data_IF_180933429533
#
_entry.id   IF_180933429533
#
_cell.length_a   1.000
_cell.length_b   1.000
_cell.length_c   1.000
_cell.angle_alpha   90.00
_cell.angle_beta   90.00
_cell.angle_gamma   90.00
#
_symmetry.space_group_name_H-M   'P 1'
#
loop_
_entity.id
_entity.type
_entity.pdbx_description
1 polymer ?
#
# COMPACT_ATOMS: atom_id res chain seq x y z
N UNK A 1 -36.30 -3.45 -39.58
CA UNK A 1 -37.33 -4.88 -39.11
C UNK A 1 -36.95 -4.77 -38.68
N UNK A 2 -37.57 -6.06 -37.87
CA UNK A 2 -37.85 -6.99 -36.66
C UNK A 2 -36.96 -7.97 -36.69
N UNK A 3 -36.58 -8.22 -35.57
CA UNK A 3 -35.50 -9.94 -35.73
C UNK A 3 -36.63 -10.98 -34.72
N UNK A 4 -36.62 -11.93 -35.08
CA UNK A 4 -37.26 -13.50 -34.18
C UNK A 4 -36.47 -14.56 -33.84
N UNK A 5 -36.29 -15.05 -33.41
CA UNK A 5 -35.61 -16.39 -32.62
C UNK A 5 -34.19 -15.97 -31.99
N UNK A 6 -34.06 -14.91 -31.70
CA UNK A 6 -32.29 -14.59 -31.37
C UNK A 6 -31.91 -15.27 -30.00
N UNK A 7 -30.80 -15.99 -30.05
CA UNK A 7 -30.21 -16.50 -28.89
C UNK A 7 -29.17 -16.04 -28.81
N UNK A 8 -29.08 -15.51 -27.50
CA UNK A 8 -27.43 -14.71 -27.01
C UNK A 8 -26.65 -15.62 -25.85
N UNK A 9 -25.62 -16.14 -26.57
CA UNK A 9 -24.88 -17.16 -25.82
C UNK A 9 -23.55 -16.62 -25.61
N UNK A 10 -23.04 -17.03 -24.37
CA UNK A 10 -21.77 -16.50 -23.85
C UNK A 10 -20.70 -17.49 -24.52
N UNK A 11 -19.34 -17.07 -24.47
CA UNK A 11 -18.31 -17.84 -24.70
C UNK A 11 -16.96 -17.33 -23.86
N UNK A 12 -16.73 -17.96 -22.96
CA UNK A 12 -15.69 -17.47 -21.64
C UNK A 12 -14.91 -18.50 -21.29
N UNK A 13 -13.66 -18.19 -20.86
CA UNK A 13 -12.83 -19.14 -20.26
C UNK A 13 -13.66 -19.47 -18.95
N UNK A 14 -14.27 -20.62 -18.87
CA UNK A 14 -14.68 -21.72 -17.62
C UNK A 14 -13.51 -22.28 -16.59
N UNK A 15 -12.02 -21.83 -16.84
CA UNK A 15 -11.32 -22.04 -15.75
C UNK A 15 -10.79 -20.58 -15.32
N UNK A 16 -11.40 -19.80 -15.21
CA UNK A 16 -11.40 -17.93 -14.76
C UNK A 16 -12.53 -17.60 -14.38
N UNK A 17 -14.03 -17.84 -15.16
CA UNK A 17 -15.08 -17.53 -14.41
C UNK A 17 -16.29 -18.75 -14.61
N UNK A 18 -16.89 -18.44 -13.88
CA UNK A 18 -18.24 -19.55 -12.93
C UNK A 18 -19.59 -18.63 -13.72
N UNK A 19 -20.24 -19.15 -14.46
CA UNK A 19 -21.73 -18.83 -14.82
C UNK A 19 -22.66 -18.92 -13.81
N UNK A 20 -23.33 -18.17 -12.87
CA UNK A 20 -24.09 -18.11 -11.75
C UNK A 20 -25.63 -18.51 -12.06
N UNK A 21 -25.70 -17.99 -13.30
CA UNK A 21 -27.17 -18.36 -13.79
C UNK A 21 -28.13 -19.68 -14.37
N UNK A 22 -28.74 -20.20 -14.53
CA UNK A 22 -29.27 -21.44 -15.15
C UNK A 22 -29.02 -21.57 -16.29
N UNK A 23 -28.66 -20.57 -17.17
CA UNK A 23 -27.99 -21.05 -18.85
C UNK A 23 -27.15 -20.12 -19.17
N UNK A 24 -26.32 -20.08 -19.65
CA UNK A 24 -25.19 -19.44 -20.44
C UNK A 24 -25.79 -18.79 -21.91
N UNK A 25 -27.46 -18.88 -22.42
CA UNK A 25 -28.05 -18.21 -23.50
C UNK A 25 -29.02 -17.70 -22.94
N UNK A 26 -29.67 -16.48 -23.22
CA UNK A 26 -30.92 -16.17 -22.55
C UNK A 26 -31.82 -16.26 -24.66
N UNK A 27 -32.86 -16.47 -24.48
CA UNK A 27 -33.58 -16.85 -25.85
C UNK A 27 -34.35 -15.80 -26.01
N UNK A 28 -35.07 -14.71 -26.95
CA UNK A 28 -35.88 -13.31 -27.22
C UNK A 28 -36.49 -14.22 -28.30
N UNK A 29 -37.95 -14.27 -28.15
CA UNK A 29 -39.36 -14.28 -29.09
C UNK A 29 -39.18 -13.64 -30.19
N UNK A 30 -39.25 -12.16 -30.13
CA UNK A 30 -39.27 -11.40 -31.16
C UNK A 30 -38.37 -10.20 -30.43
N UNK A 31 -37.62 -9.33 -31.11
CA UNK A 31 -37.06 -7.57 -31.10
C UNK A 31 -37.99 -7.06 -32.04
N UNK A 32 -38.82 -5.38 -31.89
CA UNK A 32 -38.82 -4.90 -32.75
C UNK A 32 -38.29 -3.89 -33.10
N UNK A 33 -38.36 -3.26 -34.75
CA UNK A 33 -37.44 -2.59 -34.95
C UNK A 33 -37.05 -0.73 -33.95
N UNK A 34 -36.09 -0.61 -33.60
CA UNK A 34 -35.50 0.01 -32.23
C UNK A 34 -35.96 0.30 -30.99
N UNK A 35 -36.50 -0.86 -30.63
CA UNK A 35 -36.63 -1.13 -29.32
C UNK A 35 -35.14 -1.96 -28.52
N UNK A 36 -35.37 -1.98 -27.53
CA UNK A 36 -34.17 -2.49 -26.82
C UNK A 36 -34.45 -3.84 -26.08
N UNK A 37 -33.43 -4.43 -25.40
CA UNK A 37 -33.84 -5.28 -24.48
C UNK A 37 -32.51 -5.70 -24.14
N UNK A 38 -32.72 -5.34 -22.50
CA UNK A 38 -31.22 -5.73 -21.42
C UNK A 38 -31.27 -7.24 -21.06
N UNK A 39 -30.30 -7.70 -21.01
CA UNK A 39 -30.05 -8.99 -20.62
C UNK A 39 -28.58 -8.71 -19.55
N UNK A 40 -28.58 -9.52 -18.38
CA UNK A 40 -27.78 -9.52 -16.93
C UNK A 40 -27.62 -10.95 -17.25
N UNK A 41 -25.89 -11.08 -17.12
CA UNK A 41 -25.32 -12.08 -16.65
C UNK A 41 -24.80 -12.25 -15.77
N UNK A 42 -24.18 -13.25 -14.45
CA UNK A 42 -23.83 -13.24 -13.19
C UNK A 42 -22.59 -14.22 -13.09
N UNK A 43 -21.56 -13.57 -12.72
CA UNK A 43 -20.09 -14.22 -12.74
C UNK A 43 -19.51 -14.50 -11.34
N UNK A 44 -19.03 -15.78 -11.31
CA UNK A 44 -18.10 -15.60 -9.99
C UNK A 44 -16.60 -15.17 -10.33
N UNK A 45 -15.85 -15.02 -10.18
CA UNK A 45 -14.62 -15.30 -10.62
C UNK A 45 -14.10 -16.21 -9.75
N UNK A 46 -13.03 -17.08 -10.37
CA UNK A 46 -12.53 -18.25 -9.75
C UNK A 46 -11.39 -18.15 -9.14
N UNK A 47 -11.42 -18.72 -7.70
CA UNK A 47 -9.58 -18.67 -7.05
C UNK A 47 -8.44 -18.49 -8.08
N UNK A 48 -7.79 -18.13 -7.75
CA UNK A 48 -6.38 -18.00 -8.48
C UNK A 48 -6.23 -17.45 -9.98
N UNK A 49 -7.36 -16.84 -10.21
CA UNK A 49 -7.93 -15.93 -11.63
C UNK A 49 -7.01 -15.03 -11.41
N UNK A 50 -5.72 -14.74 -12.38
CA UNK A 50 -4.40 -13.53 -12.33
C UNK A 50 -5.41 -12.03 -12.39
N UNK A 51 -4.66 -11.22 -11.63
CA UNK A 51 -5.08 -9.76 -12.42
C UNK A 51 -5.04 -9.92 -14.02
N UNK A 52 -5.96 -8.87 -14.75
CA UNK A 52 -6.41 -8.46 -15.85
C UNK A 52 -7.22 -8.24 -16.29
N UNK A 53 -7.15 -8.22 -17.80
CA UNK A 53 -8.63 -8.09 -18.56
C UNK A 53 -9.05 -9.26 -19.20
N UNK A 54 -9.94 -9.79 -19.31
CA UNK A 54 -10.65 -10.68 -19.64
C UNK A 54 -11.27 -10.77 -20.60
N UNK A 55 -11.73 -11.08 -21.85
CA UNK A 55 -12.36 -11.15 -22.83
C UNK A 55 -13.67 -12.46 -23.00
N UNK A 56 -14.87 -11.71 -22.76
CA UNK A 56 -16.06 -12.51 -22.63
C UNK A 56 -16.68 -12.26 -24.33
N UNK A 57 -17.06 -13.29 -24.88
CA UNK A 57 -17.39 -13.24 -25.98
C UNK A 57 -19.16 -13.35 -26.43
N UNK A 58 -19.73 -12.92 -26.89
CA UNK A 58 -21.01 -12.81 -27.32
C UNK A 58 -20.96 -13.45 -28.54
N UNK A 59 -22.08 -14.49 -29.07
CA UNK A 59 -22.45 -14.77 -29.80
C UNK A 59 -23.59 -14.97 -30.16
N UNK A 60 -24.53 -14.39 -31.08
CA UNK A 60 -26.41 -13.91 -31.54
C UNK A 60 -26.61 -14.70 -32.64
N UNK A 61 -27.52 -15.01 -32.36
CA UNK A 61 -28.37 -15.90 -33.39
C UNK A 61 -29.06 -15.48 -33.70
N UNK A 62 -30.32 -15.25 -34.63
CA UNK A 62 -31.37 -14.75 -34.78
C UNK A 62 -31.97 -14.80 -35.98
N UNK A 63 -33.40 -14.98 -36.59
CA UNK A 63 -34.01 -15.13 -37.68
C UNK A 63 -34.32 -13.53 -38.58
N UNK A 64 -34.26 -12.66 -39.23
CA UNK A 64 -34.43 -11.48 -40.01
C UNK A 64 -36.32 -12.24 -40.71
N UNK A 65 -36.73 -10.84 -40.93
CA UNK A 65 -38.17 -10.89 -40.84
C UNK A 65 -38.49 -11.70 -42.74
N UNK A 66 -37.50 -12.05 -43.28
CA UNK A 66 -37.69 -13.17 -44.07
C UNK A 66 -37.32 -14.53 -43.93
N UNK A 67 -37.11 -14.61 -42.59
CA UNK A 67 -37.02 -16.55 -42.10
C UNK A 67 -35.20 -16.25 -42.67
N UNK A 68 -34.91 -16.02 -42.67
CA UNK A 68 -33.09 -15.90 -42.90
C UNK A 68 -32.34 -15.74 -41.81
N UNK A 69 -31.51 -17.12 -41.51
CA UNK A 69 -30.77 -17.30 -40.50
C UNK A 69 -29.41 -16.21 -40.66
N UNK A 70 -29.37 -15.11 -39.62
CA UNK A 70 -28.32 -14.39 -39.25
C UNK A 70 -27.71 -14.88 -37.91
N UNK A 71 -25.87 -14.27 -37.70
CA UNK A 71 -25.21 -14.48 -36.90
C UNK A 71 -24.65 -13.36 -37.07
N UNK A 72 -24.12 -12.99 -35.56
CA UNK A 72 -23.75 -11.52 -34.94
C UNK A 72 -22.83 -11.61 -34.27
N UNK A 73 -21.75 -11.20 -33.74
CA UNK A 73 -20.70 -11.04 -32.16
C UNK A 73 -20.51 -10.17 -31.66
N UNK A 74 -20.15 -9.83 -30.21
CA UNK A 74 -19.76 -8.93 -29.88
C UNK A 74 -18.51 -9.45 -28.62
N UNK A 75 -18.10 -8.81 -27.96
CA UNK A 75 -17.10 -8.88 -27.11
C UNK A 75 -17.23 -7.87 -26.03
N UNK A 76 -17.09 -8.35 -24.82
CA UNK A 76 -17.11 -7.59 -23.56
C UNK A 76 -15.98 -7.86 -23.26
N UNK A 77 -15.17 -6.94 -22.47
CA UNK A 77 -13.91 -6.59 -21.87
C UNK A 77 -14.24 -6.82 -19.89
N UNK A 78 -14.13 -7.52 -19.30
CA UNK A 78 -14.11 -7.93 -17.74
C UNK A 78 -12.49 -7.30 -17.10
N UNK A 79 -12.48 -6.54 -16.66
CA UNK A 79 -11.59 -6.15 -15.63
C UNK A 79 -11.30 -6.99 -14.06
N UNK A 80 -10.62 -7.89 -14.37
CA UNK A 80 -10.19 -8.70 -13.27
C UNK A 80 -9.09 -7.97 -11.87
N UNK A 81 -9.59 -7.52 -11.33
CA UNK A 81 -8.72 -6.57 -9.91
C UNK A 81 -8.73 -7.29 -8.68
N UNK A 82 -7.38 -7.29 -8.03
CA UNK A 82 -6.96 -8.58 -6.74
C UNK A 82 -6.97 -7.23 -5.73
N UNK A 83 -7.56 -7.34 -4.28
CA UNK A 83 -7.14 -6.42 -3.84
C UNK A 83 -5.69 -6.30 -2.92
N UNK A 84 -5.30 -5.44 -2.95
CA UNK A 84 -3.98 -4.64 -2.30
C UNK A 84 -4.17 -5.15 -0.58
N UNK A 85 -3.43 -6.03 -0.14
CA UNK A 85 -3.30 -6.54 1.08
C UNK A 85 -1.63 -6.30 1.92
N UNK A 86 -1.36 -4.59 2.18
CA UNK A 86 0.11 -4.46 2.72
C UNK A 86 -0.21 -4.29 4.50
N UNK A 87 0.86 -4.96 4.63
CA UNK A 87 1.72 -4.88 6.51
C UNK A 87 2.35 -4.60 6.60
N UNK A 88 2.95 -3.54 7.69
CA UNK A 88 4.35 -3.03 7.88
C UNK A 88 4.19 -3.21 9.43
N UNK A 89 5.53 -4.02 10.07
CA UNK A 89 6.05 -4.06 10.94
C UNK A 89 6.47 -2.81 11.55
N UNK A 90 5.94 -2.24 12.03
CA UNK A 90 6.78 -0.85 13.10
C UNK A 90 7.75 -0.91 13.90
N UNK A 91 8.60 -0.13 13.35
CA UNK A 91 10.25 -0.24 14.25
C UNK A 91 9.90 0.09 15.56
N UNK A 92 10.92 -0.54 16.16
CA UNK A 92 10.91 -0.44 18.20
C UNK A 92 11.65 1.43 18.53
N UNK A 93 10.37 2.25 18.90
CA UNK A 93 11.34 3.23 19.21
C UNK A 93 11.04 3.61 20.68
N UNK A 94 11.98 3.71 21.17
CA UNK A 94 12.80 3.76 22.68
C UNK A 94 11.47 4.91 23.69
N UNK A 95 10.80 3.92 24.61
CA UNK A 95 9.74 5.43 25.40
C UNK A 95 10.49 6.53 25.81
N UNK A 96 11.97 7.33 25.45
CA UNK A 96 12.60 8.06 25.99
C UNK A 96 13.66 8.34 24.97
N UNK A 97 13.67 9.43 24.67
CA UNK A 97 14.34 9.92 23.33
C UNK A 97 14.93 11.46 23.72
N UNK A 98 16.78 11.18 23.55
CA UNK A 98 17.18 12.81 23.59
C UNK A 98 16.84 13.41 22.43
N UNK A 99 16.86 14.88 22.70
CA UNK A 99 16.70 16.00 21.95
C UNK A 99 18.21 16.03 20.99
N UNK A 100 18.99 16.15 20.19
CA UNK A 100 19.76 16.09 19.30
C UNK A 100 20.77 14.31 18.40
N UNK A 101 19.72 13.84 19.07
CA UNK A 101 19.83 12.59 18.92
C UNK A 101 19.58 12.06 17.16
N UNK A 102 19.98 10.99 16.47
CA UNK A 102 19.79 10.53 15.35
C UNK A 102 19.62 8.75 15.44
N UNK A 103 18.17 8.63 15.21
CA UNK A 103 17.73 7.07 15.74
C UNK A 103 17.72 6.29 14.51
N UNK A 104 18.27 5.02 13.87
CA UNK A 104 18.59 4.91 12.93
C UNK A 104 17.00 3.50 12.92
N UNK A 105 15.75 3.84 11.81
CA UNK A 105 14.68 3.21 12.18
C UNK A 105 14.70 2.15 10.64
N UNK A 106 14.51 0.70 11.36
CA UNK A 106 14.13 -0.09 10.42
C UNK A 106 12.90 -0.56 10.15
N UNK A 107 12.53 -0.33 8.70
CA UNK A 107 11.03 -0.74 8.14
C UNK A 107 10.98 -2.15 7.49
N UNK A 108 10.14 -3.36 8.25
CA UNK A 108 10.07 -4.17 7.39
C UNK A 108 8.44 -4.32 6.71
N UNK A 109 8.13 -4.32 5.98
CA UNK A 109 6.66 -4.57 5.32
C UNK A 109 6.85 -5.64 4.08
N UNK A 110 4.98 -6.29 4.37
CA UNK A 110 5.07 -7.51 3.73
C UNK A 110 3.74 -7.51 2.65
N UNK A 111 3.75 -7.38 1.52
CA UNK A 111 2.92 -7.82 0.65
C UNK A 111 1.97 -8.89 0.84
N UNK A 112 1.11 -9.18 1.67
CA UNK A 112 -0.26 -9.96 1.54
C UNK A 112 -1.38 -10.48 0.88
N UNK A 113 -1.14 -9.36 -0.30
CA UNK A 113 -2.02 -9.46 -1.80
C UNK A 113 -1.47 -10.64 -2.37
N UNK A 114 -2.22 -10.36 -3.65
CA UNK A 114 -2.14 -11.45 -4.59
C UNK A 114 -1.46 -10.93 -5.71
N UNK A 115 -1.29 -9.41 -6.28
CA UNK A 115 -0.90 -8.36 -6.77
C UNK A 115 0.45 -7.80 -6.15
N UNK A 116 1.08 -7.53 -7.18
CA UNK A 116 2.33 -6.38 -7.32
C UNK A 116 2.32 -5.32 -6.53
N UNK A 117 2.76 -4.73 -5.79
CA UNK A 117 2.33 -3.19 -4.81
C UNK A 117 3.52 -2.78 -5.53
N UNK A 118 3.37 -1.14 -5.84
CA UNK A 118 4.65 -0.56 -6.31
C UNK A 118 5.30 0.94 -5.05
N UNK A 119 5.92 1.49 -6.02
CA UNK A 119 6.62 2.64 -4.84
C UNK A 119 5.89 2.99 -3.44
N UNK A 120 6.44 1.77 -2.89
CA UNK A 120 6.20 1.09 -1.34
C UNK A 120 7.35 1.75 -1.10
N UNK A 121 6.56 3.06 0.05
CA UNK A 121 7.32 3.71 1.26
C UNK A 121 7.30 4.17 2.34
N UNK A 122 8.25 3.95 3.59
CA UNK A 122 7.15 4.95 4.63
C UNK A 122 8.29 5.92 5.27
N UNK A 123 6.91 6.86 5.93
CA UNK A 123 7.31 8.26 6.06
C UNK A 123 7.07 8.54 7.59
N UNK A 124 7.85 9.06 8.49
CA UNK A 124 7.15 9.23 9.61
C UNK A 124 7.03 11.25 9.99
N UNK A 125 6.33 11.52 10.54
CA UNK A 125 5.66 12.83 11.14
C UNK A 125 5.81 12.65 12.80
N UNK A 126 5.75 14.07 12.92
CA UNK A 126 5.37 14.19 14.48
C UNK A 126 6.53 15.44 15.31
N UNK A 127 5.82 15.67 16.39
CA UNK A 127 6.54 16.82 17.06
C UNK A 127 7.64 16.61 17.19
N UNK A 128 8.67 17.51 16.95
CA UNK A 128 10.65 16.87 17.25
C UNK A 128 10.45 15.74 16.54
N UNK A 129 10.22 15.30 16.01
CA UNK A 129 10.48 13.84 15.42
C UNK A 129 10.74 14.09 13.53
N UNK A 130 11.63 14.83 13.52
CA UNK A 130 12.31 14.97 11.50
C UNK A 130 12.57 13.92 11.46
N UNK A 131 12.27 13.63 10.50
CA UNK A 131 12.43 12.16 9.32
C UNK A 131 13.66 13.17 8.50
N UNK A 132 14.74 12.56 8.31
CA UNK A 132 15.92 13.07 7.02
C UNK A 132 15.80 12.24 5.81
N UNK A 133 14.79 11.40 5.39
CA UNK A 133 14.54 10.66 4.13
C UNK A 133 13.36 9.73 4.52
N UNK A 134 13.26 9.40 3.84
CA UNK A 134 11.96 8.75 3.47
C UNK A 134 12.60 7.03 2.90
N UNK A 135 11.65 6.54 3.99
CA UNK A 135 11.75 4.77 3.84
C UNK A 135 11.91 4.27 2.13
N UNK A 136 12.99 3.81 1.44
CA UNK A 136 11.85 3.31 0.00
C UNK A 136 12.42 2.44 -0.12
N UNK A 137 11.35 1.06 -0.21
CA UNK A 137 11.21 0.00 -0.14
C UNK A 137 10.95 -0.28 -1.74
N UNK A 138 10.30 0.37 -2.51
CA UNK A 138 10.26 0.23 -3.96
C UNK A 138 8.95 -1.07 -4.21
N UNK A 139 9.06 -2.05 -5.13
CA UNK A 139 7.94 -2.85 -5.65
C UNK A 139 7.99 -3.82 -4.85
N UNK A 140 7.21 -4.62 -4.20
CA UNK A 140 7.00 -5.59 -3.80
C UNK A 140 6.07 -6.78 -4.54
N UNK A 141 6.68 -7.99 -4.62
CA UNK A 141 5.70 -8.85 -5.40
C UNK A 141 4.83 -9.28 -4.50
N UNK A 142 3.91 -10.46 -4.86
CA UNK A 142 2.66 -11.09 -3.97
C UNK A 142 3.57 -12.48 -3.07
N UNK A 143 3.29 -12.23 -1.67
CA UNK A 143 3.68 -12.95 -0.97
C UNK A 143 5.08 -12.49 -0.50
N UNK A 144 5.88 -11.54 -0.74
CA UNK A 144 7.21 -10.92 -0.88
C UNK A 144 7.20 -9.78 0.55
N UNK A 145 8.12 -10.01 1.16
CA UNK A 145 8.49 -8.66 1.86
C UNK A 145 9.70 -8.01 1.80
N UNK A 146 10.12 -6.81 2.24
CA UNK A 146 10.94 -5.77 1.58
C UNK A 146 11.09 -4.84 2.92
N UNK A 147 12.71 -4.76 3.03
CA UNK A 147 12.93 -4.16 4.10
C UNK A 147 13.85 -2.20 3.73
N UNK A 148 13.26 -0.97 4.22
CA UNK A 148 14.16 -0.45 4.40
C UNK A 148 14.75 0.36 5.36
N UNK A 149 15.67 1.47 5.21
CA UNK A 149 16.11 2.06 6.60
C UNK A 149 15.51 3.90 6.86
N UNK A 150 15.80 4.16 7.80
CA UNK A 150 15.41 6.01 7.72
C UNK A 150 16.11 6.19 9.18
N UNK A 151 16.81 7.13 9.04
CA UNK A 151 17.50 7.57 10.09
C UNK A 151 16.22 9.36 10.38
N UNK A 152 15.85 8.93 11.90
CA UNK A 152 15.15 9.86 12.41
C UNK A 152 15.48 10.75 13.59
N UNK A 153 16.03 12.04 12.92
CA UNK A 153 16.29 12.90 14.07
C UNK A 153 15.61 13.74 15.10
N UNK A 154 15.99 13.34 16.31
CA UNK A 154 15.28 14.21 17.36
C UNK A 154 15.31 15.77 17.72
N UNK A 155 14.50 16.29 17.08
CA UNK A 155 14.52 17.78 17.40
C UNK A 155 13.86 18.00 18.70
N UNK A 156 13.62 19.50 19.42
CA UNK A 156 12.95 19.81 20.31
C UNK A 156 11.50 20.19 19.95
N UNK A 157 10.29 19.66 20.31
CA UNK A 157 8.68 19.99 19.95
C UNK A 157 8.86 21.61 19.25
N UNK A 158 8.75 22.40 19.98
CA UNK A 158 8.69 23.84 19.48
C UNK A 158 9.75 24.04 17.97
N UNK A 159 10.71 22.97 17.62
CA UNK A 159 11.50 23.70 16.84
C UNK A 159 11.21 22.54 15.80
N UNK A 160 10.29 22.10 15.48
CA UNK A 160 9.71 21.40 14.00
C UNK A 160 8.64 22.26 13.33
N UNK A 161 8.59 22.58 12.61
CA UNK A 161 8.20 22.92 11.05
C UNK A 161 6.59 22.35 11.21
N UNK A 162 5.25 23.18 11.54
CA UNK A 162 3.91 22.84 11.81
C UNK A 162 3.99 23.12 13.22
N UNK A 163 4.73 23.04 14.12
CA UNK A 163 4.63 22.49 15.28
C UNK A 163 3.65 23.93 16.33
N UNK A 164 2.63 23.55 16.80
CA UNK A 164 2.04 23.85 17.48
C UNK A 164 2.36 23.91 19.62
N UNK A 165 3.29 23.26 19.80
CA UNK A 165 4.22 22.88 20.90
C UNK A 165 4.76 24.82 21.14
N UNK A 166 4.52 25.08 22.40
CA UNK A 166 5.41 25.86 23.26
C UNK A 166 6.64 25.27 24.48
N UNK A 167 6.62 24.09 24.04
CA UNK A 167 7.11 23.19 25.15
C UNK A 167 8.45 22.34 24.58
N UNK A 168 9.75 22.59 24.71
CA UNK A 168 10.55 22.02 23.88
C UNK A 168 10.86 20.23 24.28
N UNK A 169 10.12 20.06 25.35
CA UNK A 169 10.51 18.66 25.22
C UNK A 169 9.10 17.60 26.17
N UNK A 170 9.57 16.46 26.26
CA UNK A 170 8.00 16.19 26.88
C UNK A 170 7.23 14.79 25.79
N UNK A 171 6.13 14.09 26.19
CA UNK A 171 5.69 13.34 25.66
C UNK A 171 5.39 13.68 24.35
N UNK A 172 5.44 13.41 23.11
CA UNK A 172 5.25 13.53 21.80
C UNK A 172 4.40 12.18 21.28
N UNK A 173 3.59 12.64 20.46
CA UNK A 173 3.07 11.50 19.54
C UNK A 173 3.83 11.20 17.95
N UNK A 174 4.20 9.99 17.30
CA UNK A 174 4.60 10.30 16.07
C UNK A 174 3.41 9.07 15.30
N UNK A 175 3.52 9.37 13.93
CA UNK A 175 2.46 8.60 12.98
C UNK A 175 3.60 7.93 11.97
N UNK A 176 3.92 6.98 11.56
CA UNK A 176 4.27 6.35 10.88
C UNK A 176 3.34 6.29 9.32
N UNK A 177 3.98 6.83 8.47
CA UNK A 177 2.93 6.77 6.97
C UNK A 177 3.14 5.52 6.11
N UNK A 178 3.03 4.31 6.07
CA UNK A 178 2.73 3.51 5.05
C UNK A 178 2.35 4.13 3.75
N UNK A 179 2.55 4.45 2.43
CA UNK A 179 2.41 4.87 1.16
C UNK A 179 2.47 3.64 0.01
N UNK A 180 1.67 2.92 -0.91
CA UNK A 180 1.94 2.26 -1.67
C UNK A 180 0.98 2.28 -3.15
N UNK A 181 1.29 1.91 -4.12
CA UNK A 181 0.26 2.29 -5.38
C UNK A 181 -0.05 0.30 -5.57
N UNK A 182 -1.33 0.64 -6.43
CA UNK A 182 -1.55 -0.93 -6.88
C UNK A 182 -1.13 -0.36 -8.62
N UNK A 183 -1.57 -2.15 -9.00
CA UNK A 183 -0.91 -1.86 -10.82
C UNK A 183 -1.81 -0.52 -11.49
N UNK A 184 -3.06 -0.35 -11.06
CA UNK A 184 -3.60 0.84 -11.92
C UNK A 184 -2.98 2.22 -11.40
N UNK A 185 -2.31 2.23 -10.73
CA UNK A 185 -1.63 3.44 -10.13
C UNK A 185 -1.99 4.35 -8.92
N UNK A 186 -3.49 3.68 -8.19
CA UNK A 186 -3.98 4.03 -7.59
C UNK A 186 -3.00 4.54 -5.79
N UNK A 187 -2.94 5.44 -5.29
CA UNK A 187 -2.34 5.73 -3.99
C UNK A 187 -2.94 4.76 -2.80
N UNK A 188 -2.82 4.08 -1.86
CA UNK A 188 -3.12 3.91 -1.04
C UNK A 188 -2.00 3.91 0.41
N UNK A 189 -2.96 4.42 1.45
CA UNK A 189 -1.67 5.05 2.74
C UNK A 189 -2.78 4.23 3.87
N UNK A 190 -1.36 4.05 4.69
CA UNK A 190 -2.20 3.10 6.27
C UNK A 190 -1.21 3.93 7.01
N UNK A 191 -1.45 3.85 8.32
CA UNK A 191 -1.45 5.07 9.38
C UNK A 191 -1.00 3.94 10.41
N UNK A 192 -0.03 4.26 11.05
CA UNK A 192 0.03 3.70 12.42
C UNK A 192 1.03 4.63 13.55
N UNK A 193 0.33 4.79 15.06
CA UNK A 193 0.97 5.55 15.51
C UNK A 193 2.00 4.83 16.61
N UNK A 194 2.59 5.91 17.32
CA UNK A 194 3.36 5.31 18.67
C UNK A 194 3.42 7.00 19.33
N UNK A 195 4.13 6.67 20.85
CA UNK A 195 4.34 7.57 21.84
C UNK A 195 5.52 7.55 22.19
N UNK A 196 6.36 8.40 22.48
CA UNK A 196 7.66 8.36 22.99
C UNK A 196 7.86 10.05 23.68
N UNK A 197 9.11 10.05 24.88
CA UNK A 197 8.88 11.12 25.53
C UNK A 197 10.33 11.48 25.19
N UNK A 198 10.43 13.09 24.44
CA UNK A 198 11.44 13.53 24.70
C UNK A 198 12.23 14.33 25.60
N UNK A 199 13.84 14.00 25.94
CA UNK A 199 14.05 14.92 26.71
C UNK A 199 15.23 15.36 26.11
N UNK A 200 15.90 16.18 27.72
CA UNK A 200 16.74 17.15 27.49
C UNK A 200 18.09 16.35 27.01
N UNK A 201 18.97 16.99 26.17
CA UNK A 201 20.31 15.97 25.62
C UNK A 201 21.20 15.89 26.90
N UNK A 202 21.74 15.17 27.28
CA UNK A 202 22.65 14.97 28.33
C UNK A 202 24.23 15.98 28.01
N UNK A 203 24.26 16.60 29.00
CA UNK A 203 25.41 17.54 28.74
C UNK A 203 26.75 16.60 29.43
N UNK A 204 27.40 16.20 28.45
CA UNK A 204 29.03 15.61 27.89
C UNK A 204 29.84 15.79 29.31
N UNK A 205 29.69 14.67 29.74
CA UNK A 205 30.43 14.18 31.85
C UNK A 205 31.89 14.65 31.19
N UNK A 206 32.47 16.42 31.33
CA UNK A 206 33.62 16.48 31.10
C UNK A 206 34.68 15.56 32.29
N UNK A 207 34.73 14.23 32.11
CA UNK A 207 35.91 13.80 33.07
C UNK A 207 37.15 14.71 33.12
N UNK A 208 36.58 15.45 34.49
CA UNK A 208 37.78 15.75 35.07
C UNK A 208 38.71 14.69 35.32
N UNK A 209 40.26 14.75 34.03
CA UNK A 209 41.17 14.14 34.43
C UNK A 209 41.90 15.11 36.20
N UNK A 210 41.35 14.61 37.26
CA UNK A 210 42.30 14.73 37.98
C UNK A 210 43.42 14.93 37.69
N UNK A 211 44.10 15.60 37.39
CA UNK A 211 45.67 16.36 37.37
C UNK A 211 46.48 15.83 38.91
N UNK A 212 46.81 14.42 38.75
CA UNK A 212 47.88 14.13 39.95
C UNK A 212 48.90 15.20 39.87
N UNK A 213 48.76 15.76 40.84
CA UNK A 213 49.58 16.83 40.70
C UNK A 213 51.26 16.00 40.97
N UNK A 214 52.37 16.08 40.45
CA UNK A 214 53.31 15.81 39.89
C UNK A 214 54.31 16.14 41.21
N UNK A 215 53.97 15.22 42.16
CA UNK A 215 54.60 15.13 43.65
C UNK A 215 56.30 15.49 43.18
N UNK A 216 56.38 16.56 44.42
CA UNK A 216 57.92 17.11 44.25
C UNK A 216 58.79 15.92 44.36
N UNK A 217 58.84 15.02 43.69
CA UNK A 217 60.07 14.17 43.67
C UNK A 217 61.61 14.32 43.85
N UNK A 218 61.61 15.42 43.57
CA UNK A 218 63.09 16.07 43.57
C UNK A 218 63.55 16.88 44.28
N UNK A 219 62.90 16.99 45.51
CA UNK A 219 63.49 17.79 46.89
C UNK A 219 64.17 16.71 47.59
N UNK A 220 64.72 15.56 47.37
CA UNK A 220 65.01 14.39 48.24
C UNK A 220 65.83 14.09 47.98
N UNK A 221 66.99 14.94 46.78
CA UNK A 221 68.58 14.83 46.22
C UNK A 221 69.72 15.56 46.98
N UNK A 222 69.29 16.66 47.39
CA UNK A 222 69.87 17.00 48.33
C UNK A 222 69.76 17.16 49.61
N UNK A 223 70.75 16.85 50.48
CA UNK A 223 71.78 15.92 51.49
C UNK A 223 72.70 15.03 51.40
#
# INVERSE_FOLDING_TARGET
KSIQNMVVSLDYDVEKFLCLDDSESVYISKLTKGSTREISFSFQINKGTAEGNYKIALALSYDDSGANKLTSSGVIMVPVRQESKVQMTAPQIAGSVYSGDTLPLDFQVMNLGRSTVYNVRCDIKGEGLVATSTAFIGNLDAGTEGTAMMNLFISTKDGTEGSTSTDKYGMTEGTIILTYEDADGKEYTSESTFETNIVEPEAPQVQKEEQKSAGQWWISVLI
#
